data_IF_117073781601
#
_entry.id   IF_117073781601
#
_cell.length_a   1.000
_cell.length_b   1.000
_cell.length_c   1.000
_cell.angle_alpha   90.00
_cell.angle_beta   90.00
_cell.angle_gamma   90.00
#
_symmetry.space_group_name_H-M   'P 1'
#
loop_
_entity.id
_entity.type
_entity.pdbx_description
1 polymer ?
#
# COMPACT_ATOMS: atom_id res chain seq x y z
N UNK A 1 -1.36 17.35 11.98
CA UNK A 1 -0.74 18.17 10.74
C UNK A 1 1.09 17.51 10.96
N UNK A 2 1.63 17.14 11.73
CA UNK A 2 3.11 16.44 11.49
C UNK A 2 3.11 15.17 11.22
N UNK A 3 1.81 14.18 11.81
CA UNK A 3 1.88 12.75 11.26
C UNK A 3 1.42 12.49 9.95
N UNK A 4 0.68 12.95 9.21
CA UNK A 4 0.05 13.66 8.14
C UNK A 4 1.72 13.59 6.91
N UNK A 5 2.36 14.65 7.61
CA UNK A 5 3.52 14.76 7.04
C UNK A 5 4.29 13.30 6.53
N UNK A 6 4.59 13.01 7.80
CA UNK A 6 5.54 11.55 8.17
C UNK A 6 4.98 10.84 6.90
N UNK A 7 3.38 10.54 7.57
CA UNK A 7 2.56 9.47 6.78
C UNK A 7 3.02 9.30 5.14
N UNK A 8 2.65 10.51 4.83
CA UNK A 8 3.04 10.78 3.12
C UNK A 8 4.69 10.62 2.88
N UNK A 9 5.44 11.33 3.66
CA UNK A 9 6.64 10.93 3.75
C UNK A 9 7.00 8.94 3.14
N UNK A 10 6.78 9.01 4.36
CA UNK A 10 6.80 7.32 4.24
C UNK A 10 6.09 6.66 3.00
N UNK A 11 5.10 7.10 2.80
CA UNK A 11 4.33 6.05 1.62
C UNK A 11 5.22 6.71 0.11
N UNK A 12 5.71 7.98 -0.28
CA UNK A 12 7.15 8.44 -1.20
C UNK A 12 7.91 7.35 -1.21
N UNK A 13 8.51 7.54 0.19
CA UNK A 13 9.91 6.45 0.06
C UNK A 13 9.79 5.16 -0.28
N UNK A 14 8.95 4.32 0.28
CA UNK A 14 8.28 3.51 0.32
C UNK A 14 7.93 2.96 -1.09
N UNK A 15 7.23 3.52 -2.11
CA UNK A 15 6.91 3.58 -3.66
C UNK A 15 7.88 4.22 -4.47
N UNK A 16 8.34 5.46 -3.82
CA UNK A 16 10.00 5.22 -4.65
C UNK A 16 10.88 4.50 -5.20
N UNK A 17 11.18 3.25 -3.76
CA UNK A 17 12.13 2.60 -3.61
C UNK A 17 11.34 1.18 -4.79
N UNK A 18 10.33 1.05 -4.44
CA UNK A 18 9.93 0.25 -5.28
C UNK A 18 10.12 0.67 -6.95
N UNK A 19 9.82 1.38 -7.45
CA UNK A 19 10.10 1.48 -8.77
C UNK A 19 11.67 2.46 -9.21
N UNK A 20 12.27 2.56 -8.07
CA UNK A 20 13.64 2.91 -8.31
C UNK A 20 14.60 1.48 -8.05
N UNK A 21 14.18 0.20 -7.28
CA UNK A 21 14.79 -0.89 -7.08
C UNK A 21 14.49 -1.79 -7.81
N UNK A 22 13.37 -1.91 -8.26
CA UNK A 22 12.77 -3.29 -9.39
C UNK A 22 11.44 -2.62 -10.14
N UNK A 23 11.51 -1.59 -11.07
CA UNK A 23 10.42 -1.06 -11.85
C UNK A 23 9.91 -2.13 -12.63
N UNK A 24 10.84 -3.25 -13.10
CA UNK A 24 9.87 -4.24 -13.78
C UNK A 24 8.93 -5.45 -13.01
N UNK A 25 9.04 -5.26 -12.14
CA UNK A 25 8.09 -5.80 -11.05
C UNK A 25 6.64 -4.71 -10.52
N UNK A 26 6.74 -4.32 -10.47
CA UNK A 26 6.18 -3.00 -11.01
C UNK A 26 5.11 -3.14 -12.27
N UNK A 27 5.59 -3.26 -13.64
CA UNK A 27 4.74 -3.96 -14.51
C UNK A 27 4.33 -4.95 -14.58
N UNK A 28 5.03 -6.26 -13.91
CA UNK A 28 4.45 -7.53 -13.67
C UNK A 28 3.14 -7.25 -12.92
N UNK A 29 3.09 -6.44 -11.73
CA UNK A 29 2.06 -6.61 -10.83
C UNK A 29 1.00 -5.91 -11.54
N UNK A 30 1.14 -5.07 -12.27
CA UNK A 30 0.24 -3.99 -12.82
C UNK A 30 -0.48 -4.83 -13.71
N UNK A 31 0.01 -5.84 -14.83
CA UNK A 31 -0.27 -6.40 -15.88
C UNK A 31 -1.19 -7.69 -14.91
N UNK A 32 -0.29 -8.47 -13.85
CA UNK A 32 -1.57 -9.56 -13.01
C UNK A 32 -2.89 -7.97 -12.75
N UNK A 33 -2.71 -6.86 -12.20
CA UNK A 33 -3.91 -6.67 -11.65
C UNK A 33 -4.93 -6.29 -13.18
N UNK A 34 -4.11 -6.06 -14.14
CA UNK A 34 -5.22 -5.60 -15.24
C UNK A 34 -5.78 -7.08 -15.71
N UNK A 35 -5.28 -8.34 -15.26
CA UNK A 35 -6.27 -9.56 -15.85
C UNK A 35 -7.12 -9.83 -15.10
N UNK A 36 -7.23 -9.48 -14.27
CA UNK A 36 -8.33 -9.90 -12.64
C UNK A 36 -9.47 -8.88 -13.28
N UNK A 37 -10.34 -9.48 -12.79
CA UNK A 37 -12.15 -9.05 -12.67
C UNK A 37 -12.21 -7.80 -11.75
N UNK A 38 -13.04 -6.70 -12.44
CA UNK A 38 -13.23 -5.66 -11.42
C UNK A 38 -13.35 -5.93 -10.19
N UNK A 39 -14.01 -6.90 -9.60
CA UNK A 39 -15.01 -7.40 -8.18
C UNK A 39 -13.55 -7.89 -7.55
N UNK A 40 -12.50 -8.68 -7.90
CA UNK A 40 -11.72 -9.46 -7.42
C UNK A 40 -10.70 -7.91 -7.24
N UNK A 41 -10.28 -6.85 -7.71
CA UNK A 41 -9.74 -6.01 -7.90
C UNK A 41 -9.98 -4.99 -6.68
N UNK A 42 -11.29 -4.71 -6.49
CA UNK A 42 -11.71 -4.36 -5.49
C UNK A 42 -12.00 -4.89 -4.59
N UNK A 43 -12.05 -6.25 -4.01
CA UNK A 43 -12.19 -6.83 -3.13
C UNK A 43 -10.75 -6.93 -2.65
N UNK A 44 -9.55 -7.10 -3.16
CA UNK A 44 -7.71 -7.07 -2.41
C UNK A 44 -7.77 -5.42 -1.98
N UNK A 45 -8.27 -4.07 -2.43
CA UNK A 45 -7.96 -3.17 -2.43
C UNK A 45 -8.94 -2.96 -1.12
N UNK A 46 -9.86 -3.63 -0.79
CA UNK A 46 -10.82 -3.30 0.18
C UNK A 46 -10.03 -4.25 1.23
N UNK A 47 -9.94 -5.41 1.11
CA UNK A 47 -8.39 -6.38 2.23
C UNK A 47 -7.70 -5.62 2.33
N UNK A 48 -6.77 -4.76 1.68
CA UNK A 48 -5.18 -3.93 1.82
C UNK A 48 -5.63 -3.05 2.71
N UNK A 49 -7.30 -2.41 2.45
CA UNK A 49 -7.37 -0.90 3.31
C UNK A 49 -7.89 -1.58 4.49
N UNK A 50 -8.63 -2.90 5.12
CA UNK A 50 -8.54 -3.57 6.35
C UNK A 50 -7.45 -3.75 7.09
N UNK A 51 -6.66 -4.17 6.29
CA UNK A 51 -5.30 -4.75 7.59
C UNK A 51 -4.87 -3.73 7.56
N UNK A 52 -4.74 -2.23 6.61
CA UNK A 52 -3.80 -1.44 6.86
C UNK A 52 -4.30 -0.68 8.49
N UNK A 53 -5.76 -0.72 8.29
CA UNK A 53 -6.50 0.07 9.44
C UNK A 53 -6.06 -0.82 10.57
N UNK A 54 -6.22 -1.98 10.44
CA UNK A 54 -5.92 -2.83 11.50
C UNK A 54 -4.28 -3.00 12.21
N UNK A 55 -3.20 -2.57 11.48
CA UNK A 55 -2.19 -2.50 11.57
C UNK A 55 -1.71 -1.37 12.21
N UNK A 56 -2.37 -0.33 11.81
CA UNK A 56 -2.60 1.47 12.41
C UNK A 56 -3.21 1.37 14.44
N UNK A 57 -3.72 0.42 14.35
CA UNK A 57 -4.80 0.30 15.37
C UNK A 57 -3.87 -0.30 16.18
N UNK A 58 -3.27 -1.48 16.16
CA UNK A 58 -2.49 -2.58 16.35
C UNK A 58 -1.24 -1.41 17.37
N UNK A 59 -1.01 -0.84 16.35
CA UNK A 59 0.72 -0.09 16.40
C UNK A 59 0.28 1.05 17.61
N UNK A 60 -1.18 1.58 17.20
CA UNK A 60 -1.38 2.30 18.27
C UNK A 60 -1.67 1.94 19.66
N UNK A 61 -2.24 0.94 19.50
CA UNK A 61 -2.59 0.08 20.91
C UNK A 61 -0.97 -0.37 21.70
N UNK A 62 -0.19 -0.50 21.04
CA UNK A 62 1.50 -0.84 21.64
C UNK A 62 2.20 0.34 21.69
N UNK A 63 1.60 1.60 21.25
CA UNK A 63 2.08 2.98 22.42
C UNK A 63 2.69 3.67 20.93
N UNK A 64 3.00 3.60 19.82
CA UNK A 64 2.68 4.57 18.39
C UNK A 64 2.01 5.75 18.29
#
# INVERSE_FOLDING_TARGET
MEHVILALGLVLIVEGLAYALAPSFIEDLLEMLRSLPEATRRNMGLAALALGVTLVWLAKGLGA
#
